data_IF_078992425610
#
_entry.id   IF_078992425610
#
_cell.length_a   1.000
_cell.length_b   1.000
_cell.length_c   1.000
_cell.angle_alpha   90.00
_cell.angle_beta   90.00
_cell.angle_gamma   90.00
#
_symmetry.space_group_name_H-M   'P 1'
#
loop_
_entity.id
_entity.type
_entity.pdbx_description
1 polymer ?
#
# COMPACT_ATOMS: atom_id res chain seq x y z
N UNK A 1 21.96 21.92 10.06
CA UNK A 1 20.86 22.90 10.54
C UNK A 1 20.00 22.46 11.55
N UNK A 2 19.38 21.37 10.62
CA UNK A 2 17.95 20.97 11.11
C UNK A 2 18.55 19.96 12.51
N UNK A 3 17.63 19.75 13.77
CA UNK A 3 17.81 19.42 14.91
C UNK A 3 16.89 18.34 15.18
N UNK A 4 15.78 18.08 14.26
CA UNK A 4 15.27 16.60 13.97
C UNK A 4 14.02 16.69 12.51
N UNK A 5 14.22 15.38 12.52
CA UNK A 5 13.96 14.63 11.41
C UNK A 5 12.80 13.42 11.71
N UNK A 6 11.62 13.71 10.68
CA UNK A 6 10.57 13.14 11.06
C UNK A 6 10.56 12.00 9.58
N UNK A 7 10.07 11.00 9.84
CA UNK A 7 10.09 9.95 8.64
C UNK A 7 8.57 8.95 9.10
N UNK A 8 7.70 10.02 8.14
CA UNK A 8 6.28 9.49 8.19
C UNK A 8 6.08 8.38 7.21
N UNK A 9 4.81 7.31 7.13
CA UNK A 9 4.62 6.31 7.15
C UNK A 9 5.24 5.77 6.58
N UNK A 10 6.27 5.30 7.55
CA UNK A 10 7.10 3.96 7.27
C UNK A 10 7.25 3.08 7.36
N UNK A 11 5.81 2.25 7.60
CA UNK A 11 5.07 1.08 7.36
C UNK A 11 5.06 0.87 5.79
N UNK A 12 4.78 1.72 5.08
CA UNK A 12 5.00 1.65 3.47
C UNK A 12 6.14 0.70 2.79
N UNK A 13 7.58 1.16 3.77
CA UNK A 13 8.56 0.09 3.43
C UNK A 13 8.79 0.35 1.62
N UNK A 14 8.44 1.49 1.66
CA UNK A 14 8.99 1.39 -0.10
C UNK A 14 10.33 1.64 0.03
N UNK A 15 10.87 0.91 -1.29
CA UNK A 15 12.89 1.25 -1.27
C UNK A 15 13.25 2.72 -1.21
N UNK A 16 12.46 3.84 -1.35
CA UNK A 16 13.27 5.15 -0.55
C UNK A 16 13.31 5.26 0.53
N UNK A 17 11.78 4.37 1.53
CA UNK A 17 12.09 4.93 3.12
C UNK A 17 12.92 4.06 3.50
N UNK A 18 13.14 2.81 3.33
CA UNK A 18 14.16 1.85 4.03
C UNK A 18 15.47 1.88 3.65
N UNK A 19 15.50 2.72 1.85
CA UNK A 19 17.22 3.14 2.07
C UNK A 19 17.19 4.59 2.89
N UNK A 20 16.82 5.88 2.76
CA UNK A 20 16.65 6.68 4.45
C UNK A 20 16.72 5.80 5.62
N UNK A 21 15.74 5.39 5.65
CA UNK A 21 16.08 4.30 7.15
C UNK A 21 17.56 4.04 7.67
N UNK A 22 18.01 3.04 6.98
CA UNK A 22 19.70 2.67 6.36
C UNK A 22 20.39 4.07 6.87
N UNK A 23 20.16 5.18 5.75
CA UNK A 23 21.09 5.95 5.95
C UNK A 23 20.71 7.02 7.50
N UNK A 24 19.61 7.10 7.91
CA UNK A 24 19.71 7.51 9.45
C UNK A 24 20.50 7.14 10.58
N UNK A 25 20.58 5.74 10.43
CA UNK A 25 21.07 4.76 10.96
C UNK A 25 22.89 5.24 10.98
N UNK A 26 23.27 5.62 10.12
CA UNK A 26 24.40 5.69 9.84
C UNK A 26 24.66 7.17 10.46
N UNK A 27 23.95 7.66 9.94
CA UNK A 27 23.97 9.52 10.27
C UNK A 27 23.89 9.50 11.98
N UNK A 28 23.30 9.00 12.57
CA UNK A 28 22.75 9.55 13.78
C UNK A 28 24.52 8.57 14.67
N UNK A 29 25.75 8.29 14.00
CA UNK A 29 26.59 7.72 14.44
C UNK A 29 27.90 8.82 14.65
N UNK A 30 27.37 9.79 13.69
CA UNK A 30 27.90 11.45 13.25
C UNK A 30 27.07 12.32 14.01
N UNK A 31 25.69 12.10 13.93
CA UNK A 31 25.08 13.49 14.82
C UNK A 31 24.13 13.00 15.92
N UNK A 32 24.99 12.26 17.37
CA UNK A 32 24.41 12.14 17.97
C UNK A 32 23.17 12.58 18.46
N UNK A 33 23.10 14.21 18.64
CA UNK A 33 22.52 15.62 18.93
C UNK A 33 20.83 15.31 17.73
N UNK A 34 21.29 14.60 16.51
CA UNK A 34 19.67 14.41 15.89
C UNK A 34 18.98 13.58 16.22
N UNK A 35 17.59 14.22 16.78
CA UNK A 35 16.40 13.39 17.18
C UNK A 35 15.97 12.75 15.78
N UNK A 36 15.40 11.80 15.85
CA UNK A 36 14.71 11.08 14.93
C UNK A 36 13.53 10.49 15.33
N UNK A 37 12.01 10.75 14.24
CA UNK A 37 10.97 10.66 14.59
C UNK A 37 10.45 9.57 13.81
N UNK A 38 9.91 8.34 13.73
CA UNK A 38 9.23 7.57 13.32
C UNK A 38 7.94 6.96 13.60
N UNK A 39 7.38 7.78 12.33
CA UNK A 39 5.76 7.31 12.62
C UNK A 39 5.23 6.09 11.78
N UNK A 40 4.34 5.06 12.21
CA UNK A 40 3.98 4.02 11.46
C UNK A 40 2.46 3.71 11.95
N UNK A 41 1.71 3.55 11.08
CA UNK A 41 0.41 3.03 11.57
C UNK A 41 -0.01 1.70 12.13
N UNK A 42 0.90 0.87 11.56
CA UNK A 42 1.00 -0.68 11.90
C UNK A 42 2.03 -0.91 12.66
N UNK A 43 1.68 -2.15 13.65
CA UNK A 43 2.15 -2.83 15.20
C UNK A 43 3.43 -2.86 14.65
N UNK A 44 4.14 -3.41 13.45
CA UNK A 44 5.58 -3.39 13.26
C UNK A 44 6.70 -2.27 14.13
N UNK A 45 6.24 -1.62 15.17
CA UNK A 45 7.00 -0.81 15.70
C UNK A 45 8.31 -1.25 16.23
N UNK A 46 8.45 -2.91 16.88
CA UNK A 46 9.47 -3.40 17.09
C UNK A 46 10.51 -3.50 16.37
N UNK A 47 10.33 -3.88 15.15
CA UNK A 47 11.78 -3.85 14.31
C UNK A 47 12.21 -2.18 13.84
N UNK A 48 11.50 -1.13 13.96
CA UNK A 48 12.00 -0.14 14.07
C UNK A 48 12.51 0.40 15.36
N UNK A 49 11.97 0.18 16.38
CA UNK A 49 12.59 0.22 17.88
C UNK A 49 14.01 -0.59 17.67
N UNK A 50 13.93 -2.01 17.71
CA UNK A 50 15.49 -2.40 17.51
C UNK A 50 16.50 -1.76 17.01
N UNK A 51 16.27 -1.60 15.43
CA UNK A 51 16.83 -0.68 14.38
C UNK A 51 17.50 0.41 14.98
N UNK A 52 17.25 0.80 16.01
CA UNK A 52 17.28 2.40 16.19
C UNK A 52 17.97 2.32 18.17
N UNK A 53 18.22 1.15 17.91
CA UNK A 53 18.93 0.93 19.56
C UNK A 53 17.83 0.93 21.13
N UNK A 54 17.02 0.47 20.51
CA UNK A 54 15.55 0.25 21.45
C UNK A 54 15.09 1.06 21.75
N UNK A 55 14.88 2.23 20.95
CA UNK A 55 14.10 4.00 20.79
C UNK A 55 12.93 3.68 21.11
N UNK A 56 12.58 4.33 22.17
CA UNK A 56 10.82 4.40 22.84
C UNK A 56 9.82 4.30 21.91
N UNK A 57 9.00 3.83 22.21
CA UNK A 57 7.91 3.29 21.00
C UNK A 57 6.54 4.23 21.77
N UNK A 58 5.75 5.22 21.47
CA UNK A 58 4.94 5.79 22.06
C UNK A 58 4.33 5.64 21.07
N UNK A 59 2.68 4.75 21.72
CA UNK A 59 1.47 4.78 20.61
C UNK A 59 0.46 5.81 21.30
N UNK A 60 0.33 6.04 19.86
CA UNK A 60 -0.73 7.39 20.17
C UNK A 60 -2.42 6.68 20.03
N UNK A 61 -2.91 6.13 20.39
CA UNK A 61 -4.47 5.77 20.39
C UNK A 61 -5.68 7.12 19.51
N UNK A 62 -5.83 6.99 18.77
CA UNK A 62 -6.81 8.03 18.17
C UNK A 62 -8.47 7.02 18.31
N UNK A 63 -9.50 7.58 18.95
CA UNK A 63 -10.43 7.48 19.18
C UNK A 63 -11.31 7.17 17.30
N UNK A 64 -11.38 5.98 17.59
CA UNK A 64 -11.88 5.50 15.89
C UNK A 64 -13.42 4.97 16.88
N UNK A 65 -14.26 5.15 15.48
CA UNK A 65 -15.51 4.66 15.91
C UNK A 65 -15.51 2.95 15.72
N UNK A 66 -16.40 2.21 16.14
CA UNK A 66 -16.16 0.41 16.18
C UNK A 66 -16.67 0.30 14.14
N UNK A 67 -15.43 -0.95 13.92
CA UNK A 67 -16.00 -1.29 12.52
C UNK A 67 -15.93 -2.77 13.03
N UNK A 68 -17.59 -2.90 12.05
CA UNK A 68 -18.06 -4.17 11.90
C UNK A 68 -17.95 -4.94 10.65
N UNK A 69 -16.71 -6.01 11.08
CA UNK A 69 -15.81 -6.93 10.18
C UNK A 69 -17.21 -8.00 9.17
N UNK A 70 -17.77 -7.71 8.33
CA UNK A 70 -18.15 -9.06 7.27
C UNK A 70 -17.59 -9.42 6.39
N UNK A 71 -17.56 -11.20 6.63
CA UNK A 71 -16.73 -11.89 5.43
C UNK A 71 -17.71 -12.63 4.58
N UNK A 72 -18.06 -12.03 2.91
CA UNK A 72 -18.48 -12.53 2.29
C UNK A 72 -17.96 -12.91 1.27
N UNK A 73 -17.32 -14.35 1.44
CA UNK A 73 -16.51 -15.04 -0.06
C UNK A 73 -17.06 -15.38 -0.83
N UNK A 74 -16.30 -14.57 -2.00
CA UNK A 74 -16.57 -14.75 -3.27
C UNK A 74 -17.43 -16.37 -3.81
N UNK A 75 -17.53 -17.40 -2.90
CA UNK A 75 -17.75 -18.53 -3.81
C UNK A 75 -19.29 -18.61 -2.72
N UNK A 76 -19.65 -17.99 -1.70
CA UNK A 76 -20.78 -18.22 -1.04
C UNK A 76 -21.87 -16.82 -1.45
N UNK A 77 -20.94 -15.97 -1.76
CA UNK A 77 -21.92 -14.87 -2.59
C UNK A 77 -22.19 -15.17 -3.77
N UNK A 78 -21.94 -16.20 -4.59
CA UNK A 78 -22.13 -16.32 -6.11
C UNK A 78 -22.66 -17.67 -6.57
N UNK A 79 -23.07 -18.52 -5.22
CA UNK A 79 -23.42 -19.71 -5.63
C UNK A 79 -24.30 -20.13 -6.54
N UNK A 80 -25.21 -19.87 -7.19
CA UNK A 80 -25.87 -19.98 -8.61
C UNK A 80 -25.75 -18.98 -9.72
N UNK A 81 -24.47 -18.49 -9.53
CA UNK A 81 -24.45 -17.51 -10.66
C UNK A 81 -23.19 -18.02 -11.84
N UNK A 82 -23.26 -19.32 -11.92
CA UNK A 82 -21.97 -19.77 -12.94
C UNK A 82 -20.47 -19.16 -13.14
N UNK A 83 -19.55 -18.59 -14.28
CA UNK A 83 -18.15 -17.95 -13.69
C UNK A 83 -18.27 -16.78 -13.41
N UNK A 84 -18.07 -16.42 -12.30
CA UNK A 84 -18.05 -15.26 -11.88
C UNK A 84 -16.36 -14.83 -11.30
N UNK A 85 -15.72 -13.51 -10.82
CA UNK A 85 -15.22 -12.87 -10.67
C UNK A 85 -14.96 -11.83 -9.06
N UNK A 86 -13.97 -11.47 -8.94
CA UNK A 86 -14.08 -10.40 -7.63
C UNK A 86 -14.55 -9.20 -8.13
N UNK A 87 -14.50 -8.71 -9.65
CA UNK A 87 -15.60 -7.54 -9.79
C UNK A 87 -16.91 -7.67 -9.52
N UNK A 88 -17.30 -9.18 -9.98
CA UNK A 88 -18.59 -9.33 -10.34
C UNK A 88 -19.36 -8.99 -8.71
N UNK A 89 -18.71 -9.85 -7.45
CA UNK A 89 -18.82 -9.84 -6.21
C UNK A 89 -18.59 -8.16 -5.59
N UNK A 90 -17.58 -7.53 -6.17
CA UNK A 90 -17.70 -6.20 -5.88
C UNK A 90 -19.02 -5.60 -6.07
N UNK A 91 -19.29 -5.38 -7.43
CA UNK A 91 -20.65 -5.25 -8.06
C UNK A 91 -21.76 -5.51 -7.01
N UNK A 92 -21.81 -6.51 -6.82
CA UNK A 92 -23.24 -7.22 -6.05
C UNK A 92 -22.94 -6.81 -4.37
N UNK A 93 -21.30 -6.49 -3.98
CA UNK A 93 -21.16 -6.53 -3.10
C UNK A 93 -22.61 -4.56 -3.12
N UNK A 94 -21.89 -3.99 -3.49
CA UNK A 94 -22.08 -2.17 -3.69
C UNK A 94 -23.41 -2.21 -3.72
N UNK A 95 -24.13 -2.85 -4.53
CA UNK A 95 -26.07 -3.16 -4.85
C UNK A 95 -26.45 -3.63 -3.37
N UNK A 96 -26.00 -4.70 -2.65
CA UNK A 96 -26.46 -4.90 -1.38
C UNK A 96 -26.40 -4.01 -0.38
N UNK A 97 -25.24 -3.31 -0.30
CA UNK A 97 -24.70 -2.01 0.87
C UNK A 97 -25.81 -1.33 0.44
N UNK A 98 -25.72 -0.60 -0.87
CA UNK A 98 -26.92 0.29 -1.44
C UNK A 98 -28.30 0.21 -1.00
N UNK A 99 -28.61 -0.82 -1.21
CA UNK A 99 -30.23 -1.33 -0.61
C UNK A 99 -30.37 -1.50 1.02
N UNK A 100 -29.00 -1.66 2.16
CA UNK A 100 -29.27 -2.60 3.01
C UNK A 100 -29.46 -0.56 3.99
N UNK A 101 -28.63 0.27 3.36
CA UNK A 101 -28.63 1.39 4.28
C UNK A 101 -28.76 2.69 2.77
N UNK A 102 -29.17 4.13 3.23
CA UNK A 102 -28.91 5.14 2.03
C UNK A 102 -28.21 6.06 2.51
N UNK A 103 -27.26 5.91 3.81
CA UNK A 103 -26.49 6.86 3.94
C UNK A 103 -25.17 6.31 4.05
N UNK A 104 -24.14 7.14 3.82
CA UNK A 104 -22.66 6.69 4.13
C UNK A 104 -22.04 6.05 2.34
N UNK A 105 -21.24 6.93 2.67
CA UNK A 105 -20.24 6.52 1.21
C UNK A 105 -19.32 5.17 1.18
N UNK A 106 -19.32 4.64 0.22
CA UNK A 106 -18.73 3.27 -0.06
C UNK A 106 -17.17 3.64 -0.71
N UNK A 107 -15.95 2.90 -0.01
CA UNK A 107 -14.88 2.46 -0.97
C UNK A 107 -14.86 1.16 -0.86
N UNK A 108 -14.47 1.07 -2.32
CA UNK A 108 -14.20 -0.15 -2.75
C UNK A 108 -12.45 -0.75 -3.31
N UNK A 109 -11.80 -1.35 -2.66
CA UNK A 109 -10.57 -1.58 -2.77
C UNK A 109 -10.33 -3.08 -4.19
N UNK A 110 -9.65 -2.30 -5.12
CA UNK A 110 -9.79 -3.33 -6.61
C UNK A 110 -8.06 -2.88 -7.02
N UNK A 111 -7.82 -3.85 -7.68
CA UNK A 111 -5.96 -4.60 -7.94
C UNK A 111 -5.52 -3.83 -8.89
N UNK A 112 -6.25 -2.81 -9.93
CA UNK A 112 -5.95 -2.54 -10.80
C UNK A 112 -7.05 -1.22 -11.37
N UNK A 113 -6.38 0.20 -12.06
CA UNK A 113 -7.25 0.46 -12.96
C UNK A 113 -8.21 -0.16 -13.95
N UNK A 114 -7.48 -1.38 -14.45
CA UNK A 114 -8.58 -1.78 -15.39
C UNK A 114 -10.00 -2.04 -14.95
N UNK A 115 -9.42 -2.88 -13.79
CA UNK A 115 -10.61 -3.67 -12.94
C UNK A 115 -11.96 -2.44 -12.32
N UNK A 116 -10.99 -0.96 -12.12
CA UNK A 116 -11.45 0.09 -11.39
C UNK A 116 -12.76 0.51 -12.60
N UNK A 117 -12.11 0.67 -13.99
CA UNK A 117 -13.00 1.44 -15.15
C UNK A 117 -13.86 -0.14 -15.40
N UNK A 118 -13.86 -1.01 -15.40
CA UNK A 118 -14.31 -2.22 -15.55
C UNK A 118 -15.82 -2.26 -14.29
N UNK A 119 -15.21 -2.32 -13.46
CA UNK A 119 -16.46 -1.84 -12.15
C UNK A 119 -17.29 -0.84 -12.15
N UNK A 120 -16.54 0.45 -12.74
CA UNK A 120 -17.45 1.51 -13.04
C UNK A 120 -18.72 1.43 -13.83
N UNK A 121 -17.90 0.99 -14.96
CA UNK A 121 -18.94 0.53 -16.37
C UNK A 121 -20.25 -0.65 -15.87
N UNK A 122 -19.73 -1.31 -14.99
CA UNK A 122 -21.32 -2.62 -14.69
C UNK A 122 -21.91 -1.92 -14.24
N UNK A 123 -21.11 -0.76 -12.44
CA UNK A 123 -22.28 0.15 -11.52
C UNK A 123 -22.80 1.22 -12.15
N UNK A 124 -22.39 1.88 -13.44
CA UNK A 124 -23.08 2.94 -14.04
C UNK A 124 -24.41 2.27 -14.90
N UNK A 125 -23.91 1.17 -15.50
CA UNK A 125 -24.92 -0.11 -16.57
C UNK A 125 -26.22 -0.04 -15.35
N UNK A 126 -26.64 0.28 -14.16
CA UNK A 126 -27.33 -0.16 -12.95
C UNK A 126 -28.07 1.21 -12.80
N UNK A 127 -28.14 2.27 -13.78
CA UNK A 127 -28.67 3.72 -13.06
C UNK A 127 -29.33 3.96 -12.01
N UNK A 128 -27.91 4.11 -10.69
CA UNK A 128 -28.19 3.69 -9.53
C UNK A 128 -28.32 5.49 -9.25
N UNK A 129 -29.62 5.90 -8.78
CA UNK A 129 -30.54 6.88 -8.59
C UNK A 129 -29.99 7.75 -7.26
N UNK A 130 -29.26 8.81 -7.67
CA UNK A 130 -28.26 9.73 -6.25
C UNK A 130 -27.54 8.98 -6.38
N UNK A 131 -27.04 8.04 -7.09
CA UNK A 131 -25.28 7.40 -6.44
C UNK A 131 -23.95 8.47 -7.56
N UNK A 132 -22.76 8.67 -7.20
CA UNK A 132 -21.94 9.26 -7.92
C UNK A 132 -20.79 7.76 -7.90
N UNK A 133 -20.44 7.20 -8.91
CA UNK A 133 -19.25 6.33 -9.17
C UNK A 133 -17.96 7.22 -9.22
N UNK A 134 -16.92 7.25 -8.51
CA UNK A 134 -15.76 8.09 -8.88
C UNK A 134 -14.75 6.85 -8.52
N UNK A 135 -13.68 6.99 -9.83
CA UNK A 135 -12.53 6.24 -9.84
C UNK A 135 -11.25 6.69 -9.03
N UNK A 136 -10.32 6.09 -8.16
CA UNK A 136 -9.27 6.88 -7.54
C UNK A 136 -8.28 6.10 -7.86
N UNK A 137 -6.88 6.80 -8.27
CA UNK A 137 -5.98 5.80 -8.87
C UNK A 137 -4.88 6.60 -9.63
N UNK A 138 -3.40 6.82 -9.18
CA UNK A 138 -2.42 7.13 -9.33
C UNK A 138 -2.26 7.96 -10.78
N UNK A 139 -3.07 7.44 -11.50
CA UNK A 139 -3.09 7.91 -13.06
C UNK A 139 -3.91 9.36 -13.59
N UNK A 140 -4.36 9.01 -12.49
CA UNK A 140 -5.86 10.14 -12.66
C UNK A 140 -4.93 12.03 -12.50
N UNK A 141 -5.57 12.65 -13.19
CA UNK A 141 -5.22 14.11 -13.07
C UNK A 141 -5.71 14.83 -11.55
N UNK A 142 -5.00 15.72 -11.30
CA UNK A 142 -5.44 16.27 -9.43
C UNK A 142 -6.67 16.72 -9.37
N UNK A 143 -7.01 17.18 -10.85
CA UNK A 143 -8.25 18.04 -10.63
C UNK A 143 -9.57 16.39 -10.28
N UNK A 144 -9.36 15.32 -11.18
CA UNK A 144 -10.07 14.21 -11.29
C UNK A 144 -10.06 13.48 -10.13
N UNK A 145 -8.93 13.08 -9.06
CA UNK A 145 -8.58 12.80 -7.70
C UNK A 145 -8.91 13.65 -6.40
N UNK A 146 -9.62 14.94 -7.25
CA UNK A 146 -10.09 16.21 -6.28
C UNK A 146 -11.62 15.85 -5.93
N UNK A 147 -12.17 15.71 -7.14
CA UNK A 147 -13.58 14.72 -7.47
C UNK A 147 -14.13 13.92 -6.04
N UNK A 148 -13.18 13.43 -5.64
CA UNK A 148 -13.12 12.71 -4.55
C UNK A 148 -13.22 12.81 -3.13
N UNK A 149 -12.69 14.53 -2.81
CA UNK A 149 -12.83 15.11 -1.67
C UNK A 149 -13.77 16.32 -1.70
N UNK A 150 -13.92 16.48 -2.74
CA UNK A 150 -15.32 17.40 -2.89
C UNK A 150 -16.45 17.76 -2.37
N UNK A 151 -16.87 18.62 -1.78
CA UNK A 151 -18.36 18.73 -0.85
C UNK A 151 -19.14 18.41 -1.89
N UNK A 152 -20.63 17.74 -1.77
CA UNK A 152 -21.46 16.70 -2.85
C UNK A 152 -22.71 16.43 -1.69
N UNK A 153 -23.81 16.62 -2.38
CA UNK A 153 -24.90 15.52 -1.76
C UNK A 153 -25.25 14.20 -2.03
N UNK A 154 -25.41 13.94 -3.52
CA UNK A 154 -24.80 12.64 -3.88
C UNK A 154 -24.64 11.48 -2.99
N UNK A 155 -24.48 10.19 -2.63
CA UNK A 155 -23.91 8.97 -2.23
C UNK A 155 -22.61 8.72 -3.23
N UNK A 156 -21.32 8.84 -2.48
CA UNK A 156 -20.45 8.32 -3.57
C UNK A 156 -20.38 6.48 -3.31
N UNK A 157 -19.60 6.01 -4.55
CA UNK A 157 -18.86 5.07 -4.45
C UNK A 157 -17.67 5.15 -5.21
N UNK A 158 -16.55 5.27 -4.73
CA UNK A 158 -15.12 5.25 -4.95
C UNK A 158 -14.46 4.31 -4.86
N UNK A 159 -13.98 4.13 -6.03
CA UNK A 159 -13.43 2.55 -6.66
C UNK A 159 -12.29 3.47 -6.30
N UNK A 160 -11.28 2.29 -5.88
CA UNK A 160 -9.79 3.20 -5.98
C UNK A 160 -8.78 1.78 -5.68
N UNK A 161 -7.44 1.75 -6.15
CA UNK A 161 -6.52 1.17 -5.59
C UNK A 161 -5.97 1.31 -4.06
N UNK A 162 -4.95 0.56 -4.02
CA UNK A 162 -4.07 0.86 -2.94
C UNK A 162 -3.90 2.79 -2.57
N UNK A 163 -3.32 3.12 -3.26
CA UNK A 163 -3.36 4.42 -3.29
C UNK A 163 -4.90 4.82 -1.98
N UNK A 164 -5.72 4.84 -1.87
CA UNK A 164 -6.74 5.07 -0.96
C UNK A 164 -6.82 4.03 0.46
N UNK A 165 -4.98 2.77 0.56
CA UNK A 165 -5.09 2.69 1.75
C UNK A 165 -4.46 3.42 2.87
N UNK A 166 -3.01 4.32 2.35
CA UNK A 166 -2.59 4.81 3.21
C UNK A 166 -2.54 6.22 3.29
N UNK A 167 -2.02 7.34 2.36
CA UNK A 167 -2.05 8.49 2.58
C UNK A 167 -3.27 9.67 2.06
N UNK A 168 -4.39 9.12 2.19
CA UNK A 168 -5.43 9.90 1.71
C UNK A 168 -6.85 9.49 2.68
N UNK A 169 -7.46 10.59 3.24
CA UNK A 169 -8.07 10.52 4.13
C UNK A 169 -9.47 10.84 3.43
N UNK A 170 -10.23 10.00 2.89
CA UNK A 170 -11.27 10.01 2.19
C UNK A 170 -12.41 10.92 2.73
N UNK A 171 -13.08 11.58 3.30
CA UNK A 171 -14.79 11.82 4.21
C UNK A 171 -15.70 10.73 3.44
N UNK A 172 -16.48 10.83 4.82
CA UNK A 172 -18.18 10.40 4.96
C UNK A 172 -17.72 8.93 4.11
N UNK A 173 -16.85 8.20 4.35
CA UNK A 173 -16.52 6.49 4.11
C UNK A 173 -17.01 5.66 5.32
N UNK A 174 -18.34 5.32 5.25
CA UNK A 174 -19.09 4.19 6.28
C UNK A 174 -18.84 3.12 5.72
N UNK A 175 -18.43 2.47 4.21
CA UNK A 175 -18.66 1.08 3.65
C UNK A 175 -17.12 1.02 3.61
N UNK A 176 -16.33 -0.12 3.64
CA UNK A 176 -15.54 -0.50 2.66
C UNK A 176 -15.57 -2.00 2.37
N UNK A 177 -15.36 -1.87 0.92
CA UNK A 177 -15.51 -3.40 0.59
C UNK A 177 -13.88 -3.85 0.26
N UNK A 178 -13.26 -4.80 0.52
CA UNK A 178 -12.02 -5.36 -0.03
C UNK A 178 -11.89 -6.53 -0.57
N UNK A 179 -11.84 -6.31 -1.92
CA UNK A 179 -11.01 -7.59 -2.48
C UNK A 179 -10.34 -8.69 -2.12
N UNK A 180 -9.18 -8.43 -1.52
CA UNK A 180 -8.15 -9.10 -0.77
C UNK A 180 -6.83 -8.99 -1.19
N UNK A 181 -7.28 -8.38 -2.60
CA UNK A 181 -5.87 -7.89 -3.63
C UNK A 181 -5.53 -7.14 -4.03
N UNK A 182 -3.79 -6.88 -4.51
CA UNK A 182 -3.40 -5.16 -4.88
C UNK A 182 -2.68 -5.84 -6.33
N UNK A 183 -2.20 -5.54 -6.93
CA UNK A 183 -1.25 -4.92 -7.66
C UNK A 183 0.69 -4.50 -6.97
N UNK A 184 1.02 -5.86 -6.88
CA UNK A 184 2.56 -5.72 -6.38
C UNK A 184 3.56 -5.64 -7.64
N UNK A 185 4.59 -5.09 -7.24
CA UNK A 185 5.73 -4.84 -8.18
C UNK A 185 6.57 -5.98 -7.93
N UNK A 186 7.06 -6.79 -8.66
CA UNK A 186 7.85 -7.77 -8.18
C UNK A 186 9.08 -7.96 -9.29
N UNK A 187 10.42 -7.74 -9.21
CA UNK A 187 11.46 -7.76 -9.69
C UNK A 187 11.97 -9.23 -9.97
N UNK A 188 12.30 -9.93 -11.25
CA UNK A 188 12.80 -11.42 -11.54
C UNK A 188 14.05 -11.56 -11.75
N UNK A 189 15.53 -11.21 -10.76
CA UNK A 189 16.62 -10.91 -11.36
C UNK A 189 17.01 -12.44 -12.64
N UNK A 190 16.60 -12.94 -12.75
CA UNK A 190 17.14 -14.10 -14.06
C UNK A 190 16.30 -13.63 -15.02
N UNK A 191 15.38 -12.50 -15.19
CA UNK A 191 14.82 -12.65 -16.49
C UNK A 191 15.13 -11.13 -16.81
N UNK A 192 15.39 -10.13 -15.98
CA UNK A 192 15.84 -8.69 -15.79
C UNK A 192 14.36 -8.15 -15.90
N UNK A 193 13.07 -8.95 -15.39
CA UNK A 193 11.90 -8.52 -15.93
C UNK A 193 11.10 -7.77 -14.97
N UNK A 194 10.47 -7.00 -14.84
CA UNK A 194 9.37 -6.37 -13.50
C UNK A 194 8.14 -6.83 -14.39
N UNK A 195 7.42 -7.31 -13.14
CA UNK A 195 6.25 -7.65 -13.31
C UNK A 195 5.08 -6.76 -11.85
N UNK A 196 3.88 -6.41 -12.39
CA UNK A 196 2.74 -6.24 -11.54
C UNK A 196 1.48 -7.46 -11.59
N UNK A 197 1.94 -8.21 -10.83
CA UNK A 197 1.13 -9.69 -10.59
C UNK A 197 -0.14 -8.97 -9.95
N UNK A 198 -1.27 -9.46 -10.08
CA UNK A 198 -2.47 -9.42 -8.55
C UNK A 198 -2.48 -10.32 -7.89
N UNK A 199 -1.86 -9.95 -6.39
CA UNK A 199 -1.93 -10.96 -5.33
C UNK A 199 -3.21 -10.66 -3.95
N UNK A 200 -2.52 -11.39 -3.49
CA UNK A 200 -3.41 -11.72 -2.10
C UNK A 200 -2.73 -10.18 -1.02
N UNK A 201 -3.35 -9.56 -0.75
CA UNK A 201 -2.81 -8.70 0.48
C UNK A 201 -2.33 -9.35 1.80
N UNK A 202 -1.62 -8.47 2.67
CA UNK A 202 -1.58 -8.75 4.08
C UNK A 202 -2.46 -8.30 4.99
N UNK A 203 -2.32 -9.23 6.00
CA UNK A 203 -3.37 -8.59 7.26
C UNK A 203 -3.08 -7.30 7.82
N UNK A 204 -1.91 -6.81 7.74
CA UNK A 204 -1.68 -5.17 7.87
C UNK A 204 -2.85 -4.57 6.95
N UNK A 205 -2.26 -5.05 5.87
CA UNK A 205 -3.02 -3.93 4.47
C UNK A 205 -4.45 -4.25 4.63
N UNK A 206 -5.20 -5.20 4.84
CA UNK A 206 -6.20 -5.82 5.07
C UNK A 206 -7.14 -4.31 6.28
N UNK A 207 -5.94 -4.65 7.29
CA UNK A 207 -6.74 -3.79 8.58
C UNK A 207 -6.28 -2.37 8.44
N UNK A 208 -5.28 -1.32 7.24
CA UNK A 208 -5.46 -0.97 6.82
C UNK A 208 -6.51 -0.29 6.15
N UNK A 209 -7.39 -1.06 5.36
CA UNK A 209 -8.53 -0.61 4.39
C UNK A 209 -9.68 -0.72 5.08
N UNK A 210 -9.56 -1.53 6.28
CA UNK A 210 -10.43 -1.36 7.50
C UNK A 210 -10.56 -0.14 8.02
N UNK A 211 -9.75 0.52 8.20
CA UNK A 211 -9.48 1.37 8.86
C UNK A 211 -9.61 2.83 8.12
N UNK A 212 -10.12 2.68 7.14
CA UNK A 212 -11.05 3.69 6.13
C UNK A 212 -12.04 3.91 6.66
N UNK A 213 -12.97 3.36 7.03
CA UNK A 213 -13.83 3.64 7.85
C UNK A 213 -14.22 3.62 9.18
N UNK A 214 -14.99 3.71 9.90
CA UNK A 214 -15.20 4.06 11.36
C UNK A 214 -14.20 5.14 11.54
N UNK A 215 -14.03 6.73 10.94
CA UNK A 215 -13.09 7.78 11.42
C UNK A 215 -14.07 8.76 11.98
N UNK A 216 -15.13 8.77 11.49
CA UNK A 216 -16.66 9.46 11.91
C UNK A 216 -17.24 9.45 12.52
N UNK A 217 -17.92 7.68 12.15
CA UNK A 217 -19.10 7.18 12.80
C UNK A 217 -18.55 5.57 12.36
N UNK A 218 -19.47 4.66 12.93
CA UNK A 218 -19.45 3.39 13.03
C UNK A 218 -19.42 2.59 11.56
N UNK A 219 -18.57 2.51 11.16
CA UNK A 219 -17.62 1.50 10.11
C UNK A 219 -18.53 0.07 9.68
N UNK A 220 -18.74 -0.06 8.18
CA UNK A 220 -18.50 -1.44 8.10
C UNK A 220 -17.86 -1.96 7.32
N UNK A 221 -17.20 -3.04 7.15
CA UNK A 221 -16.09 -3.56 6.39
C UNK A 221 -16.19 -4.87 6.10
N UNK A 222 -16.83 -5.02 4.82
CA UNK A 222 -16.82 -6.24 3.93
C UNK A 222 -15.66 -6.91 3.09
N UNK A 223 -15.12 -7.81 3.66
CA UNK A 223 -13.94 -8.48 2.71
C UNK A 223 -14.09 -9.52 2.48
N UNK A 224 -14.46 -9.76 1.07
CA UNK A 224 -14.59 -10.37 -0.75
C UNK A 224 -13.60 -11.84 -0.37
N UNK A 225 -13.40 -12.39 0.62
CA UNK A 225 -12.37 -13.68 0.98
C UNK A 225 -13.11 -14.05 2.62
N UNK A 226 -12.36 -15.18 2.72
CA UNK A 226 -13.32 -16.12 4.32
C UNK A 226 -11.94 -15.74 5.34
N UNK A 227 -12.62 -15.30 6.48
CA UNK A 227 -12.18 -15.13 7.20
C UNK A 227 -10.58 -16.57 7.41
N UNK A 228 -10.64 -17.74 7.59
CA UNK A 228 -9.94 -18.69 6.96
C UNK A 228 -8.99 -17.73 6.42
N UNK A 229 -9.14 -17.34 5.35
CA UNK A 229 -8.19 -16.97 4.01
C UNK A 229 -7.63 -15.67 4.76
N UNK A 230 -8.24 -15.22 5.39
CA UNK A 230 -7.13 -13.92 6.08
C UNK A 230 -6.41 -14.26 6.83
N UNK A 231 -6.99 -14.97 7.87
CA UNK A 231 -6.22 -15.31 9.35
C UNK A 231 -4.35 -16.15 8.04
N UNK A 232 -4.75 -16.87 7.20
CA UNK A 232 -3.81 -17.52 6.62
C UNK A 232 -2.80 -16.68 6.06
N UNK A 233 -2.80 -15.30 5.87
CA UNK A 233 -2.38 -14.13 4.83
C UNK A 233 -1.13 -13.86 5.87
N UNK A 234 0.44 -13.69 5.10
CA UNK A 234 1.27 -12.76 5.82
C UNK A 234 1.02 -11.70 6.83
N UNK A 235 1.34 -11.68 8.26
CA UNK A 235 1.14 -10.19 8.93
C UNK A 235 1.14 -9.25 8.03
N UNK A 236 2.62 -9.01 7.31
CA UNK A 236 3.28 -7.61 6.78
C UNK A 236 3.30 -7.45 5.38
N UNK A 237 3.22 -6.92 4.61
CA UNK A 237 3.90 -7.02 3.19
C UNK A 237 4.77 -6.77 3.06
N UNK A 238 5.88 -7.84 2.16
CA UNK A 238 6.64 -7.72 1.77
C UNK A 238 7.76 -6.83 1.87
N UNK A 239 8.83 -6.08 2.17
CA UNK A 239 9.24 -4.71 2.28
C UNK A 239 9.92 -4.86 0.34
N UNK A 240 9.66 -3.32 -0.06
CA UNK A 240 9.92 -3.51 -1.50
C UNK A 240 11.32 -3.65 -1.66
N UNK A 241 12.68 -3.09 -0.71
CA UNK A 241 13.40 -3.78 -0.81
C UNK A 241 13.76 -5.02 -1.41
N UNK A 242 13.33 -5.95 -0.55
CA UNK A 242 13.24 -7.47 -0.93
C UNK A 242 12.89 -7.46 -2.43
N UNK A 243 11.83 -6.95 -3.20
CA UNK A 243 11.28 -7.42 -4.35
C UNK A 243 11.63 -6.71 -5.60
N UNK A 244 12.17 -5.19 -5.25
CA UNK A 244 12.41 -4.18 -6.34
C UNK A 244 13.74 -4.75 -6.56
N UNK A 245 14.29 -3.75 -7.96
CA UNK A 245 15.34 -4.43 -8.51
C UNK A 245 16.06 -3.14 -7.61
N UNK A 246 17.54 -3.77 -7.70
CA UNK A 246 18.33 -2.80 -6.60
C UNK A 246 19.42 -1.74 -7.33
N UNK A 247 19.40 -1.85 -8.64
CA UNK A 247 19.88 -0.56 -9.43
C UNK A 247 19.99 0.70 -9.56
N UNK A 248 19.22 1.43 -9.28
CA UNK A 248 18.87 2.65 -8.55
C UNK A 248 19.55 2.96 -7.09
N UNK A 249 18.83 1.86 -6.31
CA UNK A 249 19.66 1.74 -5.04
C UNK A 249 21.42 1.96 -4.95
N UNK A 250 22.05 1.28 -5.54
CA UNK A 250 23.31 0.73 -5.89
C UNK A 250 23.90 2.08 -6.23
N UNK A 251 23.39 2.45 -7.60
CA UNK A 251 23.39 3.79 -8.14
C UNK A 251 23.98 4.92 -7.00
N UNK A 252 22.86 5.00 -6.29
CA UNK A 252 22.81 6.19 -5.49
C UNK A 252 23.65 5.81 -4.36
N UNK A 253 24.21 4.93 -3.60
CA UNK A 253 25.25 4.50 -2.38
C UNK A 253 26.43 4.80 -3.19
N UNK A 254 26.90 4.33 -4.49
CA UNK A 254 27.90 5.02 -4.89
C UNK A 254 28.19 6.18 -5.45
N UNK A 255 27.23 7.02 -5.80
CA UNK A 255 27.30 8.26 -6.17
C UNK A 255 27.42 9.09 -5.17
N UNK A 256 26.54 8.70 -3.48
CA UNK A 256 26.48 9.54 -2.15
C UNK A 256 27.94 8.94 -1.34
N UNK A 257 28.86 8.26 -2.11
CA UNK A 257 29.92 7.51 -1.31
C UNK A 257 29.64 6.82 0.14
N UNK A 258 28.53 6.09 -0.07
CA UNK A 258 27.88 5.32 1.20
C UNK A 258 28.54 3.40 1.84
N UNK A 259 29.55 3.86 0.89
CA UNK A 259 29.90 1.86 1.04
C UNK A 259 28.98 0.77 0.17
N UNK A 260 29.68 -0.01 0.57
CA UNK A 260 29.28 -1.33 -0.10
C UNK A 260 27.45 -1.43 0.06
N UNK A 261 26.45 -2.15 -0.48
CA UNK A 261 25.44 -2.81 -0.49
C UNK A 261 24.68 -3.61 0.74
N UNK A 262 26.20 -4.23 0.58
CA UNK A 262 26.13 -5.66 1.50
C UNK A 262 26.48 -5.44 2.86
N UNK A 263 27.26 -4.23 3.22
CA UNK A 263 27.36 -3.68 4.40
C UNK A 263 26.45 -1.93 5.01
N UNK A 264 25.39 -2.12 4.00
CA UNK A 264 24.36 -0.95 4.65
C UNK A 264 23.56 -1.31 5.20
N UNK A 265 23.30 -0.39 6.49
CA UNK A 265 22.61 -1.04 7.47
C UNK A 265 20.69 -1.36 7.60
N UNK A 266 20.63 -1.65 6.56
CA UNK A 266 18.76 -1.60 6.13
C UNK A 266 18.75 -1.92 7.06
N UNK A 267 16.96 -2.43 7.35
CA UNK A 267 16.29 -2.94 8.45
C UNK A 267 16.22 -4.58 8.07
N UNK A 268 15.47 -4.85 6.82
CA UNK A 268 16.03 -5.53 6.39
C UNK A 268 16.61 -5.91 5.26
N UNK A 269 17.64 -6.65 5.13
CA UNK A 269 18.57 -6.55 4.08
C UNK A 269 18.13 -7.14 2.51
N UNK A 270 18.19 -6.66 1.72
CA UNK A 270 18.01 -7.06 0.06
C UNK A 270 18.82 -8.54 -0.01
N UNK A 271 18.56 -9.51 -0.98
CA UNK A 271 19.15 -10.94 -1.00
C UNK A 271 19.97 -10.65 -1.61
N UNK A 272 21.70 -11.37 -1.71
CA UNK A 272 22.53 -11.75 -2.20
C UNK A 272 21.50 -11.35 -4.07
N UNK A 273 20.98 -12.55 -4.30
CA UNK A 273 20.44 -12.42 -5.28
C UNK A 273 20.07 -11.13 -6.24
N UNK A 274 19.43 -10.59 -5.53
CA UNK A 274 19.23 -8.73 -5.82
C UNK A 274 19.97 -7.93 -5.95
N UNK A 275 20.79 -8.28 -5.16
CA UNK A 275 22.19 -7.37 -5.60
C UNK A 275 22.90 -7.82 -6.68
N UNK A 276 23.25 -8.95 -6.67
CA UNK A 276 23.82 -9.87 -7.64
C UNK A 276 22.90 -9.10 -9.17
N UNK A 277 21.88 -9.41 -9.20
CA UNK A 277 20.80 -8.32 -10.13
C UNK A 277 21.02 -6.94 -10.79
N UNK A 278 21.12 -6.32 -9.83
CA UNK A 278 21.31 -5.02 -9.89
C UNK A 278 22.63 -3.97 -11.05
N UNK A 279 24.24 -4.83 -10.01
CA UNK A 279 25.41 -4.56 -10.68
C UNK A 279 25.63 -5.00 -12.13
N UNK A 280 25.27 -6.17 -12.67
CA UNK A 280 25.24 -6.32 -14.35
C UNK A 280 24.61 -5.24 -15.17
N UNK A 281 22.80 -4.79 -14.65
CA UNK A 281 22.66 -3.96 -15.40
C UNK A 281 22.80 -2.78 -15.41
N UNK A 282 23.44 -1.91 -14.59
CA UNK A 282 24.06 -0.82 -14.96
C UNK A 282 25.43 -1.08 -15.15
N UNK A 283 26.32 -2.02 -15.21
CA UNK A 283 26.97 -2.17 -16.32
C UNK A 283 26.99 -2.16 -17.77
N UNK A 284 25.57 -2.73 -18.19
CA UNK A 284 25.00 -3.07 -19.36
C UNK A 284 24.47 -1.65 -20.17
N UNK A 285 24.24 -0.68 -18.58
CA UNK A 285 23.65 0.64 -19.38
C UNK A 285 25.35 1.44 -19.09
N UNK A 286 25.92 1.16 -19.09
CA UNK A 286 27.20 1.86 -18.77
C UNK A 286 27.53 2.92 -17.99
N UNK A 287 26.73 3.22 -17.05
CA UNK A 287 26.26 3.45 -15.97
C UNK A 287 27.63 3.18 -14.47
N UNK A 288 27.79 2.12 -14.92
CA UNK A 288 29.50 1.95 -13.75
C UNK A 288 30.54 0.89 -14.94
N UNK A 289 31.71 1.14 -14.36
CA UNK A 289 32.67 0.15 -15.00
C UNK A 289 32.91 -0.68 -13.96
N UNK A 290 34.23 -1.63 -14.29
CA UNK A 290 34.54 -2.71 -13.92
C UNK A 290 35.14 -2.55 -12.61
N UNK A 291 35.23 -1.83 -11.97
CA UNK A 291 35.42 -0.55 -10.84
C UNK A 291 34.35 -0.82 -10.25
N UNK A 292 33.42 -0.35 -10.35
CA UNK A 292 32.12 -0.27 -9.99
C UNK A 292 31.71 1.54 -9.48
N UNK A 293 32.79 1.62 -10.25
CA UNK A 293 33.04 3.35 -10.70
C UNK A 293 32.16 3.91 -11.50
N UNK A 294 31.68 5.36 -10.90
CA UNK A 294 30.53 5.47 -12.27
C UNK A 294 30.94 6.39 -13.57
N UNK A 295 30.41 5.91 -14.43
CA UNK A 295 31.20 6.52 -15.94
C UNK A 295 30.78 8.05 -15.71
N UNK A 296 31.55 8.78 -16.92
CA UNK A 296 30.73 10.04 -17.20
C UNK A 296 30.29 10.37 -17.88
#
# INVERSE_FOLDING_TARGET
EHDTLIVDEAHERSLNIDFLLGYLRLLRRKRPDLKIIITSATIDTVTFSEAFDDAPIIEVSGRMFPVEVRYWPLEELMQDRGDYDYIDAAVVSVDEILQESRQGDLLVFLPSERDIRETQERLEGRMLRGVEILPLFGRLTASEQQRVFAPGGNRRVVLATNIAETSLTIPRIRYVIDTGLARLSRYNPRTHTQRLPIEGISQSSARQREGRCGRVEDGICVRLYSEQDFLARPEYTQPEIQRANLAEVILRMIHLKLGEIEAFPFIDPPSKQAIAGGLPLLRELNALDEDRTLTR
#
